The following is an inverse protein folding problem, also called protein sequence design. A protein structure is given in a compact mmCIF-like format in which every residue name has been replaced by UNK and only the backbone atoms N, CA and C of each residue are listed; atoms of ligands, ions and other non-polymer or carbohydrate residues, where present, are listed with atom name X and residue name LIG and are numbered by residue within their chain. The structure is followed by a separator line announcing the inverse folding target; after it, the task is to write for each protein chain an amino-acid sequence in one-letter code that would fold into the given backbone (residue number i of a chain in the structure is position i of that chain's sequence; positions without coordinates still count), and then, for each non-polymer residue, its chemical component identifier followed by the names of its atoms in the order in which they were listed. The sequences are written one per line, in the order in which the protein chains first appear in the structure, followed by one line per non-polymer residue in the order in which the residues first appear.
data_IF_027637295461
#
_entry.id   IF_027637295461
#
_cell.length_a   1.000
_cell.length_b   1.000
_cell.length_c   1.000
_cell.angle_alpha   90.00
_cell.angle_beta   90.00
_cell.angle_gamma   90.00
#
_symmetry.space_group_name_H-M   'P 1'
#
loop_
_entity.id
_entity.type
_entity.pdbx_description
1 polymer ?
#
# COMPACT_ATOMS: atom_id res chain seq x y z
N UNK A 1 3.70 -0.36 17.15
CA UNK A 1 2.86 0.70 16.30
C UNK A 1 2.55 0.24 14.96
N UNK A 2 1.84 0.59 13.84
CA UNK A 2 1.71 0.65 12.40
C UNK A 2 2.12 1.70 11.74
N UNK A 3 2.24 1.53 10.96
CA UNK A 3 2.46 2.39 9.64
C UNK A 3 1.15 2.15 8.30
N UNK A 4 0.45 2.89 8.10
CA UNK A 4 -0.23 3.31 6.64
C UNK A 4 -0.22 4.41 5.67
N UNK A 5 -0.41 3.93 4.38
CA UNK A 5 -0.70 4.95 3.54
C UNK A 5 -1.38 4.09 2.59
N UNK A 6 -1.73 5.12 1.32
CA UNK A 6 -2.54 4.84 0.24
C UNK A 6 -1.99 5.60 -1.01
N UNK A 7 -1.88 4.38 -1.29
CA UNK A 7 -1.20 4.14 -3.20
C UNK A 7 -1.84 4.09 -4.15
N UNK A 8 -2.07 5.03 -5.41
CA UNK A 8 -3.04 4.60 -6.24
C UNK A 8 -2.41 3.33 -7.01
N UNK A 9 -3.02 2.32 -7.57
CA UNK A 9 -3.45 0.80 -7.70
C UNK A 9 -2.47 1.40 -9.25
N UNK A 10 -2.52 2.11 -10.05
CA UNK A 10 -1.51 2.22 -11.29
C UNK A 10 -0.13 2.81 -11.13
N UNK A 11 0.43 3.07 -9.75
CA UNK A 11 1.68 3.39 -9.53
C UNK A 11 2.27 2.11 -9.07
N UNK A 12 2.82 1.57 -9.97
CA UNK A 12 3.68 0.52 -9.92
C UNK A 12 4.68 0.26 -9.50
N UNK A 13 5.59 1.91 -9.41
CA UNK A 13 6.67 1.94 -9.32
C UNK A 13 6.76 1.96 -7.39
N UNK A 14 5.76 2.63 -6.97
CA UNK A 14 5.34 2.95 -5.26
C UNK A 14 5.30 1.68 -4.83
N UNK A 15 4.42 0.81 -5.48
CA UNK A 15 3.91 -0.70 -5.05
C UNK A 15 4.90 -1.24 -4.72
N UNK A 16 5.88 -1.18 -5.94
CA UNK A 16 7.15 -2.33 -5.84
C UNK A 16 7.85 -2.07 -4.93
N UNK A 17 8.25 -0.34 -4.18
CA UNK A 17 9.06 0.05 -3.26
C UNK A 17 8.04 -0.58 -1.97
N UNK A 18 6.78 0.01 -1.62
CA UNK A 18 6.28 -0.79 -0.47
C UNK A 18 6.60 -1.74 -0.09
N UNK A 19 6.36 -2.80 -0.95
CA UNK A 19 6.52 -4.34 -0.84
C UNK A 19 8.29 -4.40 -0.47
N UNK A 20 9.15 -4.39 -1.14
CA UNK A 20 10.40 -4.39 -0.43
C UNK A 20 10.85 -3.75 0.51
N UNK A 21 9.59 -2.75 1.00
CA UNK A 21 10.06 -2.21 2.44
C UNK A 21 9.33 -2.88 3.44
N UNK A 22 8.54 -3.89 3.46
CA UNK A 22 7.78 -5.30 3.81
C UNK A 22 6.62 -4.68 4.36
N UNK A 23 6.38 -4.00 3.49
CA UNK A 23 4.72 -3.37 3.75
C UNK A 23 3.32 -4.40 2.86
N UNK A 24 2.26 -4.53 3.64
CA UNK A 24 1.36 -5.31 3.24
C UNK A 24 0.56 -4.44 2.22
N UNK A 25 0.10 -5.04 1.29
CA UNK A 25 -0.48 -4.48 0.24
C UNK A 25 -2.33 -4.98 -0.10
N UNK A 26 -3.05 -4.11 0.32
CA UNK A 26 -4.30 -4.72 0.70
C UNK A 26 -5.52 -3.67 -0.49
N UNK A 27 -6.78 -4.30 -0.73
CA UNK A 27 -7.31 -3.41 -1.46
C UNK A 27 -7.85 -2.08 -0.50
N UNK A 28 -8.27 -1.11 -0.79
CA UNK A 28 -9.02 -0.08 -0.21
C UNK A 28 -10.37 -0.25 -0.20
N UNK A 29 -11.25 -0.50 0.52
CA UNK A 29 -12.47 -0.64 0.73
C UNK A 29 -13.03 0.95 0.27
N UNK A 30 -14.02 0.88 -0.60
CA UNK A 30 -14.57 2.28 -1.48
C UNK A 30 -14.27 2.94 -2.24
N UNK A 31 -12.85 2.66 -2.71
CA UNK A 31 -11.73 2.74 -3.84
C UNK A 31 -11.70 2.11 -5.05
N UNK A 32 -11.69 1.08 -5.95
CA UNK A 32 -10.97 0.39 -6.39
C UNK A 32 -9.51 0.75 -6.92
N UNK A 33 -9.15 2.09 -7.12
CA UNK A 33 -8.34 2.98 -7.81
C UNK A 33 -7.08 3.18 -6.40
N UNK A 34 -7.42 3.03 -5.50
CA UNK A 34 -6.22 2.91 -4.33
C UNK A 34 -6.07 1.62 -3.36
N UNK A 35 -4.80 1.50 -3.14
CA UNK A 35 -4.28 0.63 -2.77
C UNK A 35 -3.72 1.15 -1.01
N UNK A 36 -4.05 -0.05 -0.31
CA UNK A 36 -3.91 0.47 1.52
C UNK A 36 -2.79 -0.42 1.42
N UNK A 37 -1.15 0.28 2.06
CA UNK A 37 0.36 -0.39 2.25
C UNK A 37 -0.07 -0.06 3.69
N UNK A 38 0.52 -1.73 4.51
CA UNK A 38 0.29 -1.37 6.22
C UNK A 38 1.54 -1.92 6.71
N UNK A 39 2.35 -1.59 7.38
CA UNK A 39 3.66 -2.53 8.02
C UNK A 39 3.55 -1.98 9.20
N UNK A 40 3.38 -3.07 10.13
CA UNK A 40 3.92 -2.68 11.54
C UNK A 40 5.41 -2.95 11.88
N UNK A 41 5.14 -1.66 13.33
CA UNK A 41 6.41 -1.47 13.14
C UNK A 41 7.01 -1.97 14.73
#
# INVERSE_FOLDING_TARGET
AQMEGLVLRTNSEMLQLARELGFEVSKYPGDAEIVRVRKSL
#
